data_IF_171839027116
#
_entry.id   IF_171839027116
#
_cell.length_a   1.000
_cell.length_b   1.000
_cell.length_c   1.000
_cell.angle_alpha   90.00
_cell.angle_beta   90.00
_cell.angle_gamma   90.00
#
_symmetry.space_group_name_H-M   'P 1'
#
loop_
_entity.id
_entity.type
_entity.pdbx_description
1 polymer ?
#
# COMPACT_ATOMS: atom_id res chain seq x y z
N UNK A 1 -19.15 -11.34 12.68
CA UNK A 1 -18.82 -11.68 11.65
C UNK A 1 -17.77 -11.21 11.02
N UNK A 2 -17.68 -9.83 10.96
CA UNK A 2 -16.48 -9.19 10.45
C UNK A 2 -15.08 -10.19 10.79
N UNK A 3 -14.78 -10.58 11.94
CA UNK A 3 -13.29 -10.97 12.58
C UNK A 3 -13.56 -12.41 12.20
N UNK A 4 -14.53 -12.94 11.85
CA UNK A 4 -14.33 -14.27 11.87
C UNK A 4 -13.81 -14.04 10.19
N UNK A 5 -14.39 -13.42 9.10
CA UNK A 5 -14.16 -13.88 7.77
C UNK A 5 -12.82 -12.83 7.12
N UNK A 6 -12.57 -12.15 8.40
CA UNK A 6 -10.98 -11.56 7.78
C UNK A 6 -10.09 -12.44 8.47
N UNK A 7 -10.39 -13.25 9.36
CA UNK A 7 -9.18 -14.55 10.22
C UNK A 7 -9.05 -15.31 8.80
N UNK A 8 -10.25 -15.60 8.58
CA UNK A 8 -10.12 -16.74 7.27
C UNK A 8 -9.26 -16.49 6.22
N UNK A 9 -9.44 -14.95 5.60
CA UNK A 9 -9.04 -14.20 5.00
C UNK A 9 -7.22 -14.14 4.75
N UNK A 10 -6.96 -13.81 6.21
CA UNK A 10 -5.85 -13.62 6.51
C UNK A 10 -4.74 -15.04 6.55
N UNK A 11 -5.73 -16.06 6.51
CA UNK A 11 -5.06 -17.24 6.83
C UNK A 11 -4.92 -18.07 5.28
N UNK A 12 -5.61 -17.81 4.38
CA UNK A 12 -5.62 -18.06 2.81
C UNK A 12 -4.82 -17.63 2.52
N UNK A 13 -4.31 -16.27 2.52
CA UNK A 13 -3.33 -15.34 1.64
C UNK A 13 -1.90 -15.77 2.34
N UNK A 14 -1.75 -15.78 3.90
CA UNK A 14 -0.45 -16.23 4.39
C UNK A 14 0.37 -17.75 3.74
N UNK A 15 -0.62 -18.42 3.13
CA UNK A 15 0.07 -19.83 2.48
C UNK A 15 1.27 -19.08 1.40
N UNK A 16 0.96 -18.27 0.83
CA UNK A 16 1.45 -17.70 -0.39
C UNK A 16 2.57 -16.64 -0.23
N UNK A 17 2.19 -15.62 1.08
CA UNK A 17 3.15 -14.53 1.56
C UNK A 17 4.40 -15.37 2.00
N UNK A 18 4.01 -15.73 3.23
CA UNK A 18 5.02 -16.77 3.97
C UNK A 18 5.96 -17.10 3.41
N UNK A 19 5.68 -18.19 2.68
CA UNK A 19 7.10 -18.17 2.06
C UNK A 19 8.28 -17.69 0.98
N UNK A 20 7.06 -16.22 0.55
CA UNK A 20 7.82 -15.34 -0.42
C UNK A 20 8.53 -14.45 0.02
N UNK A 21 7.96 -13.97 2.22
CA UNK A 21 9.02 -13.21 2.74
C UNK A 21 9.82 -14.16 2.79
N UNK A 22 10.30 -15.42 3.43
CA UNK A 22 11.43 -16.35 3.82
C UNK A 22 12.28 -16.38 2.62
N UNK A 23 12.12 -16.37 1.52
CA UNK A 23 12.69 -16.57 -0.12
C UNK A 23 13.82 -15.19 0.14
N UNK A 24 12.87 -14.22 0.12
CA UNK A 24 13.50 -12.76 -0.09
C UNK A 24 14.43 -12.11 1.15
N UNK A 25 13.84 -12.76 2.67
CA UNK A 25 14.96 -12.65 3.58
C UNK A 25 16.26 -13.57 3.68
N UNK A 26 16.19 -14.35 2.98
CA UNK A 26 16.83 -15.52 2.80
C UNK A 26 18.09 -14.94 1.55
N UNK A 27 17.98 -14.66 0.61
CA UNK A 27 18.24 -13.95 -0.21
C UNK A 27 18.84 -12.56 -0.02
N UNK A 28 18.72 -11.99 1.18
CA UNK A 28 19.00 -10.44 1.16
C UNK A 28 20.25 -11.14 2.13
N UNK A 29 20.38 -12.03 3.00
CA UNK A 29 21.27 -12.97 3.67
C UNK A 29 22.56 -13.06 2.96
N UNK A 30 21.86 -13.89 2.70
CA UNK A 30 23.14 -14.67 0.75
C UNK A 30 23.81 -13.28 0.35
N UNK A 31 23.17 -12.83 -0.41
CA UNK A 31 24.08 -11.46 -0.57
C UNK A 31 24.81 -11.00 0.09
N UNK A 32 24.50 -10.85 1.41
CA UNK A 32 25.70 -10.55 2.54
C UNK A 32 27.02 -10.83 2.46
N UNK A 33 26.92 -12.59 2.17
CA UNK A 33 27.92 -13.40 2.36
C UNK A 33 28.51 -13.16 1.12
N UNK A 34 28.20 -13.19 0.25
CA UNK A 34 28.45 -12.76 -1.24
C UNK A 34 29.81 -11.47 -1.03
N UNK A 35 29.41 -10.64 -0.96
CA UNK A 35 29.93 -9.07 -0.36
C UNK A 35 30.87 -9.09 0.71
N UNK A 36 30.28 -9.95 1.47
CA UNK A 36 31.66 -10.26 2.64
C UNK A 36 32.89 -10.87 2.04
N UNK A 37 32.76 -11.98 1.05
CA UNK A 37 33.75 -12.74 0.31
C UNK A 37 33.99 -12.42 -0.86
N UNK A 38 33.80 -11.12 -1.14
CA UNK A 38 34.31 -10.57 -1.68
C UNK A 38 34.06 -11.17 -3.38
N UNK A 39 33.27 -12.15 -3.59
CA UNK A 39 33.02 -12.78 -4.53
C UNK A 39 32.09 -11.88 -6.11
N UNK A 40 32.59 -11.65 -6.82
CA UNK A 40 32.05 -10.85 -7.49
C UNK A 40 30.76 -11.60 -8.58
N UNK A 41 30.72 -12.57 -9.07
CA UNK A 41 30.06 -13.02 -9.46
C UNK A 41 29.24 -13.47 -8.72
N UNK A 42 29.00 -13.66 -7.71
CA UNK A 42 28.27 -14.25 -6.72
C UNK A 42 27.18 -13.02 -6.22
N UNK A 43 27.56 -12.10 -6.26
CA UNK A 43 27.74 -10.16 -5.41
C UNK A 43 26.37 -10.23 -6.72
N UNK A 44 27.25 -10.24 -7.82
CA UNK A 44 25.97 -9.69 -9.15
C UNK A 44 25.25 -10.65 -9.54
N UNK A 45 25.04 -11.83 -9.60
CA UNK A 45 23.89 -12.92 -9.75
C UNK A 45 23.13 -12.92 -8.66
N UNK A 46 23.71 -12.58 -6.89
CA UNK A 46 22.76 -12.68 -5.98
C UNK A 46 21.87 -10.95 -5.92
N UNK A 47 22.44 -10.30 -6.41
CA UNK A 47 21.62 -9.12 -6.50
C UNK A 47 20.77 -8.85 -7.38
N UNK A 48 20.69 -9.32 -8.81
CA UNK A 48 19.78 -9.22 -10.13
C UNK A 48 18.75 -10.59 -9.33
N UNK A 49 19.34 -11.85 -8.87
CA UNK A 49 18.14 -12.73 -8.44
C UNK A 49 17.19 -12.10 -7.20
N UNK A 50 17.76 -10.99 -6.31
CA UNK A 50 17.02 -10.37 -5.33
C UNK A 50 16.04 -9.34 -5.85
N UNK A 51 16.62 -8.35 -7.26
CA UNK A 51 15.90 -7.43 -7.39
C UNK A 51 14.64 -8.09 -8.23
N UNK A 52 15.01 -9.58 -9.00
CA UNK A 52 13.88 -10.15 -9.70
C UNK A 52 12.54 -10.92 -8.59
N UNK A 53 13.34 -11.16 -7.33
CA UNK A 53 12.18 -11.93 -6.36
C UNK A 53 11.70 -10.36 -5.76
N UNK A 54 11.85 -9.34 -5.43
CA UNK A 54 11.17 -8.29 -5.16
C UNK A 54 10.03 -7.68 -6.22
N UNK A 55 10.93 -7.72 -7.18
CA UNK A 55 9.70 -7.49 -8.13
C UNK A 55 8.43 -8.28 -8.47
N UNK A 56 8.80 -9.96 -8.54
CA UNK A 56 7.81 -10.68 -8.53
C UNK A 56 7.07 -10.93 -7.02
N UNK A 57 7.59 -10.43 -6.09
CA UNK A 57 6.80 -10.48 -4.92
C UNK A 57 5.47 -9.16 -5.12
N UNK A 58 5.77 -7.92 -5.72
CA UNK A 58 4.91 -6.85 -5.91
C UNK A 58 4.05 -7.06 -6.95
N UNK A 59 4.46 -8.19 -7.61
CA UNK A 59 3.23 -8.77 -8.76
C UNK A 59 2.24 -10.27 -8.28
N UNK A 60 3.02 -11.00 -7.07
CA UNK A 60 2.55 -11.72 -6.52
C UNK A 60 1.12 -11.04 -5.61
N UNK A 61 1.40 -10.04 -5.00
CA UNK A 61 0.81 -9.00 -4.13
C UNK A 61 -0.32 -8.35 -4.77
N UNK A 62 -0.30 -8.45 -6.08
CA UNK A 62 -1.69 -8.05 -6.65
C UNK A 62 -2.39 -8.86 -7.07
N UNK A 63 -1.54 -10.02 -7.59
CA UNK A 63 -2.82 -11.61 -8.16
C UNK A 63 -2.93 -11.76 -7.25
N UNK A 64 -2.29 -11.76 -5.80
CA UNK A 64 -3.59 -12.60 -4.80
C UNK A 64 -4.54 -12.21 -4.30
N UNK A 65 -4.54 -10.42 -4.46
CA UNK A 65 -5.14 -9.54 -4.07
C UNK A 65 -6.61 -9.62 -5.07
N UNK A 66 -6.49 -9.77 -6.25
CA UNK A 66 -7.17 -10.27 -7.29
C UNK A 66 -7.67 -11.35 -7.45
N UNK A 67 -7.44 -12.41 -7.25
CA UNK A 67 -7.78 -13.56 -6.86
C UNK A 67 -8.27 -14.04 -6.16
N UNK A 68 -8.07 -13.69 -4.70
CA UNK A 68 -8.62 -13.41 -3.93
C UNK A 68 -10.39 -13.14 -3.89
N UNK A 69 -10.41 -11.83 -4.10
CA UNK A 69 -11.15 -11.59 -4.43
C UNK A 69 -12.31 -11.59 -5.18
N UNK A 70 -11.50 -12.43 -6.44
CA UNK A 70 -12.20 -12.45 -7.73
C UNK A 70 -12.95 -14.07 -7.24
N UNK A 71 -12.15 -14.85 -6.42
CA UNK A 71 -12.53 -16.65 -6.66
C UNK A 71 -13.50 -16.50 -4.72
N UNK A 72 -13.83 -15.38 -4.43
CA UNK A 72 -14.42 -15.59 -3.11
C UNK A 72 -15.55 -14.87 -3.30
N UNK A 73 -15.90 -13.93 -3.95
CA UNK A 73 -16.85 -13.24 -4.17
C UNK A 73 -17.76 -13.37 -5.48
N UNK A 74 -17.06 -13.88 -6.26
CA UNK A 74 -17.42 -13.52 -8.03
C UNK A 74 -17.62 -14.69 -8.84
N UNK A 75 -16.67 -15.96 -8.20
CA UNK A 75 -16.11 -16.99 -8.78
C UNK A 75 -16.70 -18.25 -7.85
N UNK A 76 -16.67 -19.42 -7.93
CA UNK A 76 -17.15 -20.91 -7.67
C UNK A 76 -17.46 -20.59 -6.01
N UNK A 77 -16.80 -19.92 -5.05
CA UNK A 77 -16.62 -19.87 -3.86
C UNK A 77 -17.94 -18.67 -3.57
N UNK A 78 -18.19 -17.76 -4.56
CA UNK A 78 -18.95 -16.47 -4.30
C UNK A 78 -20.40 -16.82 -4.04
N UNK A 79 -20.78 -18.05 -4.42
CA UNK A 79 -22.26 -18.65 -4.04
C UNK A 79 -21.86 -18.71 -2.60
N UNK A 80 -21.20 -19.16 -1.71
CA UNK A 80 -21.54 -19.95 -0.27
C UNK A 80 -21.18 -18.50 0.24
N UNK A 81 -20.59 -17.15 -0.47
CA UNK A 81 -19.93 -16.01 0.39
C UNK A 81 -21.31 -15.45 0.56
N UNK A 82 -21.98 -15.04 -0.94
CA UNK A 82 -23.51 -14.39 -0.68
C UNK A 82 -24.59 -15.04 -0.12
N UNK A 83 -24.53 -16.33 0.42
CA UNK A 83 -25.22 -16.80 1.15
C UNK A 83 -25.38 -17.07 2.59
N UNK A 84 -24.65 -16.53 3.26
CA UNK A 84 -24.15 -16.33 4.27
C UNK A 84 -25.14 -14.94 5.05
N UNK A 85 -24.99 -15.16 6.20
CA UNK A 85 -26.08 -14.38 6.61
C UNK A 85 -25.13 -12.66 6.85
N UNK A 86 -24.40 -12.18 6.15
CA UNK A 86 -24.00 -10.97 6.48
C UNK A 86 -23.87 -10.00 5.61
N UNK A 87 -23.83 -8.78 5.67
CA UNK A 87 -24.15 -7.68 4.71
C UNK A 87 -23.10 -7.94 3.88
N UNK A 88 -23.03 -7.20 2.64
CA UNK A 88 -22.17 -7.24 1.69
C UNK A 88 -21.12 -5.67 1.77
N UNK A 89 -21.25 -4.73 3.09
CA UNK A 89 -20.26 -4.08 3.33
C UNK A 89 -19.18 -4.87 4.32
N UNK A 90 -19.94 -5.83 5.10
CA UNK A 90 -18.96 -7.05 6.24
C UNK A 90 -17.93 -7.68 4.67
N UNK A 91 -18.29 -8.07 3.53
CA UNK A 91 -17.44 -8.60 2.39
C UNK A 91 -16.50 -7.90 2.08
N UNK A 92 -17.09 -6.96 2.07
CA UNK A 92 -16.15 -5.97 1.01
C UNK A 92 -15.07 -5.21 1.82
N UNK A 93 -15.52 -4.95 3.25
CA UNK A 93 -14.15 -4.51 4.49
C UNK A 93 -13.89 -5.89 4.69
N UNK A 94 -14.10 -7.04 4.77
CA UNK A 94 -13.23 -8.02 5.72
C UNK A 94 -11.92 -8.29 4.07
N UNK A 95 -12.15 -7.90 2.94
CA UNK A 95 -11.69 -8.13 1.85
C UNK A 95 -10.27 -7.06 1.74
N UNK A 96 -10.89 -5.94 2.05
CA UNK A 96 -10.17 -4.68 1.93
C UNK A 96 -9.12 -4.37 2.95
N UNK A 97 -9.55 -4.68 3.87
CA UNK A 97 -8.76 -4.81 5.06
C UNK A 97 -7.13 -6.17 5.48
N UNK A 98 -7.82 -7.64 4.55
CA UNK A 98 -7.25 -8.84 4.35
C UNK A 98 -5.92 -8.44 3.45
N UNK A 99 -6.03 -7.91 2.19
CA UNK A 99 -5.84 -7.25 1.27
C UNK A 99 -4.49 -6.31 2.19
N UNK A 100 -4.87 -5.04 2.20
CA UNK A 100 -4.15 -3.99 2.93
C UNK A 100 -2.95 -4.75 4.07
N UNK A 101 -3.37 -5.46 4.91
CA UNK A 101 -2.53 -5.99 6.19
C UNK A 101 -1.25 -6.55 5.26
N UNK A 102 -2.05 -7.32 4.55
CA UNK A 102 -0.60 -8.05 3.53
C UNK A 102 0.29 -7.55 2.61
N UNK A 103 -0.13 -6.13 2.18
CA UNK A 103 0.39 -5.21 1.47
C UNK A 103 1.22 -4.15 2.51
N UNK A 104 0.87 -3.76 3.25
CA UNK A 104 1.65 -3.50 4.07
C UNK A 104 2.74 -3.87 4.72
N UNK A 105 2.56 -5.46 5.15
CA UNK A 105 3.23 -6.27 5.48
C UNK A 105 4.47 -6.72 4.73
N UNK A 106 4.23 -6.79 3.36
CA UNK A 106 5.02 -6.99 2.34
C UNK A 106 5.95 -5.41 1.95
N UNK A 107 5.66 -4.21 2.68
CA UNK A 107 6.36 -3.55 2.51
C UNK A 107 7.33 -3.29 3.63
N UNK A 108 6.68 -3.78 5.16
CA UNK A 108 7.61 -3.80 5.74
C UNK A 108 8.91 -4.97 5.87
N UNK A 109 8.39 -5.91 4.95
CA UNK A 109 9.51 -7.13 4.50
C UNK A 109 10.18 -6.68 3.57
N UNK A 110 9.76 -5.55 2.18
CA UNK A 110 10.90 -5.20 1.85
C UNK A 110 11.90 -3.88 2.58
N UNK A 111 11.19 -2.98 3.29
CA UNK A 111 12.49 -2.36 3.99
C UNK A 111 13.11 -3.61 5.19
N UNK A 112 12.88 -4.03 5.55
CA UNK A 112 13.56 -4.84 6.50
C UNK A 112 14.71 -5.70 5.46
N UNK A 113 14.13 -6.22 4.19
CA UNK A 113 15.38 -6.81 3.80
C UNK A 113 16.37 -5.77 2.81
N UNK A 114 15.99 -4.48 2.73
CA UNK A 114 17.01 -3.75 2.44
C UNK A 114 18.08 -3.36 3.56
N UNK A 115 17.30 -3.44 4.62
CA UNK A 115 18.18 -2.93 5.98
C UNK A 115 19.22 -3.98 6.22
N UNK A 116 19.07 -5.59 5.70
CA UNK A 116 19.57 -6.31 5.85
C UNK A 116 20.64 -6.08 5.05
N UNK A 117 20.61 -5.76 4.01
CA UNK A 117 21.10 -5.83 2.49
C UNK A 117 22.54 -4.94 2.81
N UNK A 118 21.94 -3.74 3.60
CA UNK A 118 22.81 -2.46 4.39
C UNK A 118 23.67 -2.59 5.02
N UNK A 119 23.29 -3.85 5.83
CA UNK A 119 24.51 -4.53 6.87
C UNK A 119 25.67 -4.94 5.91
N UNK A 120 25.24 -5.43 4.96
CA UNK A 120 26.47 -5.90 4.17
C UNK A 120 27.08 -5.29 3.81
N UNK A 121 27.18 -3.29 3.41
CA UNK A 121 27.91 -2.24 3.52
C UNK A 121 28.93 -2.09 4.76
N UNK A 122 28.59 -2.36 5.56
CA UNK A 122 29.54 -2.18 6.49
C UNK A 122 30.90 -2.88 6.93
N UNK A 123 31.55 -2.74 7.78
CA UNK A 123 33.13 -3.34 7.82
C UNK A 123 33.17 -4.24 8.70
N UNK A 124 32.18 -3.69 9.36
CA UNK A 124 31.91 -4.91 10.74
C UNK A 124 30.49 -4.66 11.46
N UNK A 125 30.07 -5.50 12.45
CA UNK A 125 28.82 -5.33 13.11
C UNK A 125 28.67 -3.84 14.18
N UNK A 126 29.92 -4.06 14.44
CA UNK A 126 30.12 -3.01 15.51
C UNK A 126 29.83 -1.73 14.73
N UNK A 127 29.93 -1.75 13.56
CA UNK A 127 30.28 -0.28 12.86
C UNK A 127 28.59 0.22 12.24
N UNK A 128 27.76 -1.21 12.45
CA UNK A 128 26.30 -1.22 12.03
C UNK A 128 25.40 -0.76 13.59
N UNK A 129 25.58 -1.40 14.30
CA UNK A 129 25.66 -0.82 15.75
C UNK A 129 25.50 0.21 15.98
N UNK A 130 26.80 0.87 15.91
CA UNK A 130 27.19 2.07 16.34
C UNK A 130 26.53 3.40 15.49
N UNK A 131 26.19 3.20 14.11
CA UNK A 131 25.18 3.74 13.22
C UNK A 131 23.97 3.94 13.59
N UNK A 132 23.61 2.72 14.24
CA UNK A 132 22.03 3.04 15.13
C UNK A 132 22.09 3.65 16.36
N UNK A 133 23.29 3.41 17.01
CA UNK A 133 23.32 3.89 18.29
C UNK A 133 23.58 4.99 17.91
N UNK A 134 23.94 6.06 16.95
CA UNK A 134 24.09 7.19 16.87
C UNK A 134 22.46 7.99 16.45
N UNK A 135 22.02 7.37 15.46
CA UNK A 135 20.64 7.52 15.34
C UNK A 135 19.89 7.51 16.32
N UNK A 136 19.93 6.54 17.28
CA UNK A 136 19.10 6.36 18.46
C UNK A 136 19.63 7.25 19.61
N UNK A 137 20.72 7.80 19.52
CA UNK A 137 21.18 9.06 20.39
C UNK A 137 20.82 10.23 20.27
N UNK A 138 20.57 10.74 18.79
CA UNK A 138 20.15 11.98 17.87
C UNK A 138 18.66 12.09 18.65
N UNK A 139 17.68 10.61 18.13
CA UNK A 139 16.16 10.46 18.65
C UNK A 139 16.26 10.96 20.11
N UNK A 140 17.32 10.32 20.70
CA UNK A 140 17.08 10.70 22.48
C UNK A 140 17.45 11.73 22.82
N UNK A 141 18.33 12.56 21.97
CA UNK A 141 18.54 13.74 22.34
C UNK A 141 17.28 14.51 21.93
N UNK A 142 16.57 14.60 20.98
CA UNK A 142 15.07 15.18 20.63
C UNK A 142 14.62 14.93 21.53
N UNK A 143 14.32 13.83 22.10
CA UNK A 143 13.15 13.59 22.92
C UNK A 143 13.22 13.79 24.55
N UNK A 144 14.42 14.90 24.93
CA UNK A 144 14.77 14.45 26.31
C UNK A 144 15.06 16.08 26.68
N UNK A 145 15.21 17.26 25.36
CA UNK A 145 15.68 18.04 25.19
C UNK A 145 14.30 19.35 24.94
N UNK A 146 14.26 19.82 26.02
CA UNK A 146 12.52 20.31 26.20
C UNK A 146 12.47 21.80 24.77
N UNK A 147 13.53 22.38 24.52
CA UNK A 147 13.57 22.87 23.40
C UNK A 147 12.92 22.10 21.85
N UNK A 148 12.93 21.19 21.65
CA UNK A 148 12.46 20.44 20.38
C UNK A 148 11.23 19.51 20.96
N UNK A 149 10.70 19.91 21.93
CA UNK A 149 8.94 19.33 21.99
C UNK A 149 8.06 19.40 21.29
N UNK A 150 8.22 21.15 21.04
CA UNK A 150 7.58 21.38 19.64
C UNK A 150 7.39 21.15 18.40
N UNK A 151 8.58 20.76 17.71
CA UNK A 151 8.99 20.53 16.46
C UNK A 151 8.88 19.01 16.54
N UNK A 152 8.91 18.21 17.37
CA UNK A 152 8.45 16.60 17.63
C UNK A 152 7.77 16.69 17.79
N UNK A 153 6.47 17.34 18.44
CA UNK A 153 5.22 16.97 18.05
C UNK A 153 4.56 17.11 17.14
N UNK A 154 5.02 18.93 16.20
CA UNK A 154 4.92 18.39 15.12
C UNK A 154 5.48 17.44 13.57
N UNK A 155 6.19 17.25 13.99
CA UNK A 155 6.71 15.77 13.20
C UNK A 155 6.07 14.85 13.10
N UNK A 156 5.98 14.31 14.71
CA UNK A 156 5.46 13.09 15.16
C UNK A 156 3.46 13.35 14.55
N UNK A 157 3.34 14.12 14.53
CA UNK A 157 1.63 14.39 13.68
C UNK A 157 1.74 14.73 12.06
N UNK A 158 2.91 15.48 11.50
CA UNK A 158 2.90 14.96 9.94
C UNK A 158 2.98 13.46 9.91
N UNK A 159 4.17 12.62 10.23
CA UNK A 159 4.12 11.31 10.40
C UNK A 159 3.01 10.68 10.35
N UNK A 160 2.35 10.57 11.51
CA UNK A 160 0.84 9.97 11.25
C UNK A 160 -0.44 10.78 10.67
N UNK A 161 0.10 11.68 10.20
CA UNK A 161 -1.27 12.09 8.86
C UNK A 161 -0.77 11.62 7.22
N UNK A 162 0.29 11.24 7.61
CA UNK A 162 1.51 10.47 6.22
C UNK A 162 0.76 9.11 6.15
N UNK A 163 1.03 8.65 7.12
CA UNK A 163 0.85 7.45 7.33
C UNK A 163 -1.02 6.62 7.09
N UNK A 164 -1.92 7.54 7.58
CA UNK A 164 -3.36 8.26 7.10
C UNK A 164 -3.40 8.31 5.68
N UNK A 165 -2.50 9.08 5.04
CA UNK A 165 -2.70 9.49 3.53
C UNK A 165 -2.42 8.49 2.79
N UNK A 166 -1.26 7.63 3.21
CA UNK A 166 -0.72 6.21 2.32
C UNK A 166 -2.04 5.35 2.47
N UNK A 167 -2.18 4.58 3.70
CA UNK A 167 -3.63 3.95 4.26
C UNK A 167 -5.07 4.31 3.03
N UNK A 168 -5.52 5.27 3.39
CA UNK A 168 -6.62 6.00 2.13
C UNK A 168 -6.17 5.47 0.55
N UNK A 169 -4.99 5.94 0.66
CA UNK A 169 -4.06 6.17 -1.12
C UNK A 169 -4.05 4.36 -1.06
N UNK A 170 -4.38 3.39 -0.32
CA UNK A 170 -3.84 2.16 -0.61
C UNK A 170 -5.29 1.46 -0.84
N UNK A 171 -6.34 2.25 0.11
CA UNK A 171 -7.40 1.61 0.12
C UNK A 171 -8.60 2.20 -1.11
N UNK A 172 -7.84 2.79 -1.96
CA UNK A 172 -8.17 3.95 -3.33
C UNK A 172 -8.05 2.60 -4.14
N UNK A 173 -6.70 2.18 -4.64
CA UNK A 173 -5.85 0.99 -5.36
C UNK A 173 -6.80 0.02 -5.37
N UNK A 174 -6.81 -0.77 -4.21
CA UNK A 174 -8.00 -1.71 -3.55
C UNK A 174 -9.27 -1.76 -4.19
N UNK A 175 -10.15 -0.45 -3.65
CA UNK A 175 -11.32 -0.44 -4.10
C UNK A 175 -11.60 -0.24 -6.10
N UNK A 176 -10.35 0.06 -6.53
CA UNK A 176 -10.30 0.41 -7.44
C UNK A 176 -10.22 -0.71 -8.39
N UNK A 177 -9.50 -1.75 -7.96
CA UNK A 177 -9.49 -2.91 -8.39
C UNK A 177 -11.07 -4.44 -8.58
N UNK A 178 -11.27 -3.28 -7.30
CA UNK A 178 -12.59 -4.11 -6.86
C UNK A 178 -14.05 -3.94 -7.32
N UNK A 179 -13.83 -2.56 -7.77
CA UNK A 179 -14.66 -1.71 -8.80
C UNK A 179 -15.33 -2.63 -10.54
N UNK A 180 -13.17 -2.57 -10.78
CA UNK A 180 -13.37 -3.28 -12.05
C UNK A 180 -13.70 -4.36 -12.07
N UNK A 181 -13.21 -5.14 -11.19
CA UNK A 181 -14.27 -6.64 -11.28
C UNK A 181 -15.18 -6.43 -11.00
N UNK A 182 -16.08 -6.12 -10.22
CA UNK A 182 -17.13 -6.04 -9.77
C UNK A 182 -18.10 -5.42 -10.92
N UNK A 183 -17.47 -4.85 -12.31
CA UNK A 183 -18.39 -3.90 -13.47
C UNK A 183 -17.85 -4.91 -14.36
N UNK A 184 -16.71 -5.95 -14.61
CA UNK A 184 -16.61 -6.94 -15.42
C UNK A 184 -18.02 -8.26 -15.40
N UNK A 185 -19.00 -8.07 -14.29
CA UNK A 185 -20.00 -8.66 -14.11
C UNK A 185 -21.44 -8.18 -15.32
N UNK A 186 -21.02 -7.06 -15.27
CA UNK A 186 -22.34 -6.15 -15.96
C UNK A 186 -22.22 -6.67 -17.51
N UNK A 187 -23.24 -6.70 -18.17
CA UNK A 187 -23.26 -6.83 -20.10
C UNK A 187 -22.63 -5.28 -20.28
N UNK A 188 -22.00 -5.19 -21.72
CA UNK A 188 -21.54 -6.57 -22.36
C UNK A 188 -20.36 -7.57 -21.77
N UNK A 189 -19.46 -7.53 -20.98
CA UNK A 189 -18.64 -7.74 -19.73
C UNK A 189 -18.72 -9.25 -20.01
N UNK A 190 -19.65 -9.35 -19.43
CA UNK A 190 -20.04 -10.54 -18.76
C UNK A 190 -19.62 -12.20 -19.35
N UNK A 191 -19.79 -12.30 -20.76
CA UNK A 191 -18.67 -13.05 -21.54
C UNK A 191 -17.56 -13.34 -21.65
N UNK A 192 -16.60 -12.76 -21.35
CA UNK A 192 -15.26 -13.07 -20.80
C UNK A 192 -15.25 -11.82 -19.41
N UNK A 193 -15.52 -12.30 -18.46
CA UNK A 193 -15.11 -11.84 -17.15
C UNK A 193 -14.18 -11.34 -16.74
N UNK A 194 -12.59 -12.70 -17.04
CA UNK A 194 -11.35 -11.58 -17.17
C UNK A 194 -10.86 -10.47 -17.76
N UNK A 195 -11.47 -10.33 -18.90
CA UNK A 195 -10.72 -9.39 -19.38
C UNK A 195 -11.76 -8.11 -19.67
N UNK A 196 -13.19 -8.68 -19.10
CA UNK A 196 -13.84 -6.92 -18.74
C UNK A 196 -13.24 -6.61 -17.66
N UNK A 197 -12.98 -7.39 -16.58
CA UNK A 197 -12.28 -6.99 -15.39
C UNK A 197 -11.05 -6.04 -15.88
N UNK A 198 -10.33 -6.36 -16.78
CA UNK A 198 -8.88 -5.61 -17.46
C UNK A 198 -9.58 -4.08 -18.45
N UNK A 199 -10.61 -4.04 -18.82
CA UNK A 199 -10.91 -3.25 -19.79
C UNK A 199 -11.39 -2.07 -19.03
N UNK A 200 -12.40 -2.38 -17.81
CA UNK A 200 -13.10 -2.01 -16.84
C UNK A 200 -12.14 -1.06 -15.63
N UNK A 201 -10.99 -1.53 -15.72
CA UNK A 201 -9.69 -1.40 -14.49
C UNK A 201 -9.22 0.25 -15.75
N UNK A 202 -9.05 -0.02 -17.28
CA UNK A 202 -8.51 0.91 -17.68
C UNK A 202 -9.59 1.49 -18.49
N UNK A 203 -10.63 1.77 -18.33
CA UNK A 203 -11.66 2.99 -18.58
C UNK A 203 -11.97 3.56 -17.01
N UNK A 204 -11.17 3.28 -15.98
CA UNK A 204 -11.95 3.98 -14.87
C UNK A 204 -10.36 4.33 -14.24
N UNK A 205 -9.47 4.05 -14.63
CA UNK A 205 -8.16 4.37 -14.37
C UNK A 205 -7.98 5.50 -14.88
N UNK A 206 -7.89 5.53 -16.04
CA UNK A 206 -7.36 6.65 -17.09
C UNK A 206 -8.67 8.03 -16.56
N UNK A 207 -9.41 8.09 -16.56
CA UNK A 207 -9.96 9.59 -16.12
C UNK A 207 -9.90 9.64 -14.71
N UNK A 208 -9.67 9.15 -14.01
CA UNK A 208 -9.47 9.39 -12.39
C UNK A 208 -8.21 9.54 -12.45
N UNK A 209 -6.99 9.19 -13.31
CA UNK A 209 -5.73 9.56 -13.10
C UNK A 209 -5.60 10.87 -13.75
N UNK A 210 -6.33 11.38 -14.66
CA UNK A 210 -6.35 12.65 -15.43
C UNK A 210 -7.29 13.80 -14.42
N UNK A 211 -8.15 13.21 -13.87
CA UNK A 211 -9.36 14.07 -12.28
C UNK A 211 -7.73 14.61 -11.48
N UNK A 212 -7.32 12.99 -10.78
CA UNK A 212 -6.01 13.45 -9.90
C UNK A 212 -4.85 14.39 -10.28
N UNK A 213 -4.21 14.15 -11.86
CA UNK A 213 -3.11 14.78 -12.22
C UNK A 213 -4.28 16.40 -12.35
N UNK A 214 -5.41 16.48 -12.80
CA UNK A 214 -5.82 17.94 -12.78
C UNK A 214 -5.90 18.71 -11.78
N UNK A 215 -6.10 18.24 -10.48
CA UNK A 215 -6.35 18.25 -9.05
C UNK A 215 -5.12 18.98 -8.87
N UNK A 216 -4.02 18.03 -8.84
CA UNK A 216 -2.32 18.22 -8.49
C UNK A 216 -2.06 19.25 -9.34
N UNK A 217 -2.37 19.26 -10.46
CA UNK A 217 -1.88 20.86 -11.32
C UNK A 217 -2.24 21.98 -10.93
N UNK A 218 -3.99 21.86 -10.44
CA UNK A 218 -4.66 23.26 -10.01
C UNK A 218 -4.22 23.77 -8.71
N UNK A 219 -3.52 22.91 -7.74
CA UNK A 219 -3.27 22.87 -6.78
C UNK A 219 -1.85 23.24 -6.58
N UNK A 220 -1.08 23.12 -7.28
CA UNK A 220 0.39 23.81 -8.12
C UNK A 220 0.31 25.02 -8.53
N UNK A 221 -0.30 25.15 -9.79
CA UNK A 221 -0.47 26.93 -9.84
C UNK A 221 -1.19 27.46 -9.29
N UNK A 222 -2.57 27.13 -7.98
CA UNK A 222 -2.81 28.09 -7.15
C UNK A 222 -1.43 28.28 -6.35
N UNK A 223 -0.91 27.44 -5.44
CA UNK A 223 0.49 27.75 -4.85
C UNK A 223 1.41 28.75 -5.28
N UNK A 224 1.48 28.94 -7.01
CA UNK A 224 2.46 29.80 -7.15
C UNK A 224 2.12 31.02 -7.56
N UNK A 225 0.90 31.05 -7.56
CA UNK A 225 -0.10 33.00 -7.57
C UNK A 225 -0.45 33.20 -6.35
N UNK A 226 -0.52 32.54 -4.91
CA UNK A 226 -1.06 32.72 -3.73
C UNK A 226 0.74 32.98 -3.13
N UNK A 227 1.34 33.89 -2.83
CA UNK A 227 2.37 34.74 -2.38
C UNK A 227 2.04 34.23 -0.45
N UNK A 228 0.76 34.03 0.00
CA UNK A 228 0.58 33.41 1.15
C UNK A 228 1.25 32.18 1.16
N UNK A 229 1.12 30.97 0.10
CA UNK A 229 1.33 29.89 -0.03
C UNK A 229 2.73 29.73 0.44
N UNK A 230 3.38 30.47 0.07
CA UNK A 230 4.69 30.75 -0.65
C UNK A 230 5.52 31.16 0.73
N UNK A 231 4.66 32.40 1.44
CA UNK A 231 5.33 32.53 2.90
C UNK A 231 5.07 31.55 4.06
N UNK A 232 4.02 30.79 3.99
CA UNK A 232 3.52 29.55 4.57
C UNK A 232 4.98 28.70 4.23
N UNK A 233 5.44 28.55 3.23
CA UNK A 233 6.43 27.38 2.69
C UNK A 233 7.48 27.65 3.29
N UNK A 234 8.18 29.27 2.95
CA UNK A 234 9.70 29.49 3.75
C UNK A 234 9.64 29.89 4.94
N UNK A 235 8.70 30.04 5.69
CA UNK A 235 7.93 30.75 7.24
C UNK A 235 8.30 29.48 8.28
N UNK A 236 8.47 30.11 9.23
CA UNK A 236 8.01 29.54 10.96
C UNK A 236 7.04 28.69 11.04
N UNK A 237 5.64 28.86 9.90
CA UNK A 237 4.29 28.33 9.85
C UNK A 237 4.30 27.13 8.70
N UNK A 238 5.99 26.51 8.74
CA UNK A 238 6.04 25.00 6.91
C UNK A 238 5.17 24.05 7.81
N UNK A 239 5.67 23.55 8.48
CA UNK A 239 5.06 22.42 9.57
C UNK A 239 3.69 22.50 9.14
N UNK A 240 2.83 23.62 9.69
CA UNK A 240 1.63 23.96 9.65
C UNK A 240 0.85 23.86 8.08
N UNK A 241 1.22 24.46 7.50
CA UNK A 241 1.19 24.12 6.26
C UNK A 241 1.25 23.04 5.53
N UNK A 242 2.42 22.55 6.28
CA UNK A 242 2.45 20.82 5.31
C UNK A 242 1.26 19.96 5.94
N UNK A 243 1.34 20.16 7.14
CA UNK A 243 -0.43 18.89 7.73
C UNK A 243 -1.06 19.54 7.40
N UNK A 244 -1.73 20.88 7.08
CA UNK A 244 -2.82 21.34 6.04
C UNK A 244 -3.39 20.68 4.68
N UNK A 245 -2.16 20.69 4.06
CA UNK A 245 -1.61 19.81 2.65
C UNK A 245 -1.81 18.54 2.70
N UNK A 246 -1.45 17.86 3.85
CA UNK A 246 -1.83 16.68 3.78
C UNK A 246 -2.88 15.90 4.31
N UNK A 247 -3.76 17.03 5.01
CA UNK A 247 -5.20 16.73 5.37
C UNK A 247 -5.77 17.25 4.40
N UNK A 248 -5.90 17.67 3.36
CA UNK A 248 -6.60 18.22 2.30
C UNK A 248 -6.16 16.90 1.06
N UNK A 249 -5.46 16.39 0.94
CA UNK A 249 -5.44 15.50 0.36
C UNK A 249 -5.86 13.84 0.58
N UNK A 250 -5.80 13.87 2.13
CA UNK A 250 -7.05 12.74 3.03
C UNK A 250 -8.13 13.11 2.31
N UNK A 251 -9.00 14.48 2.85
CA UNK A 251 -9.95 14.71 2.48
C UNK A 251 -10.14 13.99 1.21
N UNK A 252 -9.90 14.72 -0.20
CA UNK A 252 -10.35 14.63 -1.53
C UNK A 252 -10.09 12.53 -1.75
N UNK A 253 -8.84 11.94 -1.12
CA UNK A 253 -8.41 10.84 -1.19
C UNK A 253 -9.94 10.10 -0.41
N UNK A 254 -10.80 10.36 0.90
CA UNK A 254 -11.66 9.67 1.46
C UNK A 254 -13.36 9.77 0.22
N UNK A 255 -13.14 10.86 -0.57
CA UNK A 255 -14.06 11.59 -1.25
C UNK A 255 -14.10 10.31 -2.59
N UNK A 256 -12.92 9.89 -2.85
CA UNK A 256 -12.84 9.04 -3.87
C UNK A 256 -12.68 7.92 -3.84
N UNK A 257 -12.44 7.86 -2.23
CA UNK A 257 -12.86 6.03 -2.06
C UNK A 257 -14.34 5.96 -1.81
N UNK A 258 -14.93 6.76 -1.37
CA UNK A 258 -16.40 6.83 -1.09
C UNK A 258 -17.17 6.45 -2.80
N UNK A 259 -16.46 7.34 -3.58
CA UNK A 259 -16.85 7.67 -5.06
C UNK A 259 -16.79 5.80 -5.64
N UNK A 260 -15.63 4.83 -5.44
CA UNK A 260 -15.74 3.30 -5.97
C UNK A 260 -15.90 2.92 -4.80
N UNK A 261 -16.51 3.11 -3.71
CA UNK A 261 -16.86 1.87 -2.77
C UNK A 261 -18.40 1.92 -3.14
N UNK A 262 -19.56 3.14 -3.24
CA UNK A 262 -20.60 3.21 -3.50
C UNK A 262 -20.94 2.45 -4.90
N UNK A 263 -20.27 2.04 -6.13
CA UNK A 263 -20.61 1.30 -7.46
C UNK A 263 -20.56 0.44 -6.90
N UNK A 264 -19.11 0.04 -6.23
CA UNK A 264 -18.85 -1.67 -6.26
C UNK A 264 -19.76 -2.07 -5.30
N UNK A 265 -20.20 -1.05 -4.06
CA UNK A 265 -21.34 -1.94 -3.07
C UNK A 265 -22.67 -2.44 -4.29
N UNK A 266 -23.17 -0.95 -4.67
CA UNK A 266 -24.50 -1.57 -5.44
C UNK A 266 -24.39 -2.08 -6.54
N UNK A 267 -23.25 -2.73 -7.34
CA UNK A 267 -23.09 -4.06 -8.04
C UNK A 267 -23.25 -5.27 -7.59
N UNK A 268 -22.80 -4.99 -6.84
CA UNK A 268 -22.51 -6.55 -5.66
C UNK A 268 -23.60 -6.89 -4.80
N UNK A 269 -24.80 -6.03 -4.88
CA UNK A 269 -25.78 -5.58 -3.90
C UNK A 269 -27.14 -6.65 -4.99
N UNK A 270 -26.78 -5.70 -5.75
CA UNK A 270 -28.12 -5.78 -7.18
C UNK A 270 -28.39 -6.57 -8.21
N UNK A 271 -26.93 -6.54 -8.86
CA UNK A 271 -26.36 -6.91 -10.10
C UNK A 271 -25.41 -8.19 -10.00
N UNK A 272 -25.59 -8.78 -9.20
CA UNK A 272 -24.43 -10.34 -8.86
C UNK A 272 -24.99 -11.03 -9.95
N UNK A 273 -24.55 -11.48 -10.84
CA UNK A 273 -24.72 -12.70 -11.36
C UNK A 273 -23.72 -13.91 -10.89
N UNK A 274 -23.81 -14.90 -10.54
CA UNK A 274 -22.84 -16.00 -10.39
C UNK A 274 -22.94 -17.59 -11.17
N UNK A 275 -23.97 -17.03 -12.38
CA UNK A 275 -24.29 -18.25 -13.28
C UNK A 275 -22.79 -18.22 -14.06
#
# INVERSE_FOLDING_TARGET
>A
MLRKMLKYDLKAMAKTFIPFYAVILLMSVLNIIFIRAEWTPGMVSGTLIYVCLFMALAVVAVVLTITQFYNTVLGPEGYLTNTLPVSVDTIILSKLFSASIWLILSCIVGVLSILILGFGGFASIGEFFSAFGELFGAIGQLLITPSYYGDLAQMAAALVLMFVMLLFALFNELLHMYLAMACSQLYPFSKNRIAGSFIAYFLISIPLSILTAALFSATGFVGERLEIIQSLMTGPHTFAAMMLAFAAVIVVLALLNAALYFPTRYILKNKLNLE
#
